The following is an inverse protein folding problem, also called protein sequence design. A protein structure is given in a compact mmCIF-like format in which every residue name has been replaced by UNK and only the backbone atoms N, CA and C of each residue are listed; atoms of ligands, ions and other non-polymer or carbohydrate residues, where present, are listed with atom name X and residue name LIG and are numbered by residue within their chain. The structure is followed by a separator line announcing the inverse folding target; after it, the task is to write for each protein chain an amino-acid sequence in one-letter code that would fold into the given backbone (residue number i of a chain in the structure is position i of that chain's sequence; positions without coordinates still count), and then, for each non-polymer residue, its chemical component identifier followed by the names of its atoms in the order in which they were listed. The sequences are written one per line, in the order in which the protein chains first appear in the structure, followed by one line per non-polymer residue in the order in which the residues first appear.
data_IF_928242138294
#
_entry.id   IF_928242138294
#
_cell.length_a   1.000
_cell.length_b   1.000
_cell.length_c   1.000
_cell.angle_alpha   90.00
_cell.angle_beta   90.00
_cell.angle_gamma   90.00
#
_symmetry.space_group_name_H-M   'P 1'
#
loop_
_entity.id
_entity.type
_entity.pdbx_description
1 polymer ?
#
# COMPACT_ATOMS: atom_id res chain seq x y z
N UNK A 1 -26.08 -16.96 -35.77
CA UNK A 1 -25.29 -15.57 -35.76
C UNK A 1 -25.56 -14.56 -35.29
N UNK A 2 -26.94 -13.58 -35.52
CA UNK A 2 -27.09 -12.70 -34.70
C UNK A 2 -26.57 -12.48 -32.93
N UNK A 3 -27.11 -13.58 -32.27
CA UNK A 3 -26.95 -13.50 -30.88
C UNK A 3 -25.26 -13.74 -30.52
N UNK A 4 -24.37 -14.29 -30.80
CA UNK A 4 -23.16 -14.29 -31.15
C UNK A 4 -22.56 -13.15 -31.05
N UNK A 5 -23.44 -12.25 -32.27
CA UNK A 5 -22.28 -10.92 -32.33
C UNK A 5 -22.83 -9.84 -32.00
N UNK A 6 -23.70 -10.06 -31.16
CA UNK A 6 -24.70 -9.19 -29.81
C UNK A 6 -24.11 -9.30 -28.71
N UNK A 7 -23.13 -10.67 -28.35
CA UNK A 7 -22.71 -11.06 -26.80
C UNK A 7 -21.56 -10.51 -26.92
N UNK A 8 -20.56 -10.98 -28.22
CA UNK A 8 -19.49 -10.13 -28.19
C UNK A 8 -19.54 -8.63 -27.76
N UNK A 9 -20.38 -7.85 -29.12
CA UNK A 9 -20.56 -6.61 -28.78
C UNK A 9 -20.32 -5.91 -27.15
N UNK A 10 -21.43 -6.77 -26.17
CA UNK A 10 -21.62 -6.03 -24.90
C UNK A 10 -20.51 -6.48 -24.09
N UNK A 11 -19.80 -7.74 -24.29
CA UNK A 11 -18.26 -8.13 -23.22
C UNK A 11 -17.69 -7.13 -23.94
N UNK A 12 -16.53 -6.51 -25.10
CA UNK A 12 -16.30 -5.81 -25.70
C UNK A 12 -16.48 -4.10 -25.16
N UNK A 13 -17.91 -3.87 -24.98
CA UNK A 13 -18.40 -2.52 -24.86
C UNK A 13 -18.29 -3.00 -22.80
N UNK A 14 -18.02 -3.17 -22.04
CA UNK A 14 -17.92 -4.06 -20.99
C UNK A 14 -16.19 -3.76 -20.41
N UNK A 15 -15.33 -4.33 -21.32
CA UNK A 15 -14.14 -4.04 -20.99
C UNK A 15 -13.62 -2.92 -21.42
N UNK A 16 -14.05 -1.75 -22.15
CA UNK A 16 -14.24 -0.41 -22.68
C UNK A 16 -14.54 0.28 -21.23
N UNK A 17 -15.26 -0.13 -20.74
CA UNK A 17 -15.92 0.65 -19.44
C UNK A 17 -15.17 0.17 -18.55
N UNK A 18 -14.86 -0.91 -17.99
CA UNK A 18 -13.47 -0.92 -16.96
C UNK A 18 -12.51 -0.42 -17.47
N UNK A 19 -12.23 0.13 -18.67
CA UNK A 19 -10.80 0.31 -18.68
C UNK A 19 -11.01 2.17 -18.56
N UNK A 20 -12.01 2.47 -18.90
CA UNK A 20 -12.88 3.80 -18.85
C UNK A 20 -12.41 4.42 -17.21
N UNK A 21 -13.17 3.50 -16.48
CA UNK A 21 -13.32 3.07 -14.93
C UNK A 21 -11.98 3.93 -14.24
N UNK A 22 -10.68 2.77 -14.90
CA UNK A 22 -9.81 2.66 -14.24
C UNK A 22 -9.05 3.62 -14.73
N UNK A 23 -9.17 4.31 -15.59
CA UNK A 23 -8.66 5.77 -16.49
C UNK A 23 -8.62 6.57 -15.08
N UNK A 24 -9.96 7.19 -15.78
CA UNK A 24 -10.40 8.03 -14.20
C UNK A 24 -10.11 7.69 -12.92
N UNK A 25 -10.37 6.45 -12.61
CA UNK A 25 -9.73 6.30 -11.00
C UNK A 25 -8.34 6.74 -11.32
N UNK A 26 -7.25 6.14 -11.67
CA UNK A 26 -5.70 6.52 -12.16
C UNK A 26 -5.24 8.23 -12.20
N UNK A 27 -5.97 8.74 -12.61
CA UNK A 27 -5.64 9.77 -12.98
C UNK A 27 -6.18 11.06 -11.96
N UNK A 28 -7.19 10.62 -11.29
CA UNK A 28 -7.36 11.55 -9.72
C UNK A 28 -6.38 11.99 -8.56
N UNK A 29 -5.94 13.01 -8.21
CA UNK A 29 -5.65 13.68 -7.36
C UNK A 29 -4.36 12.91 -6.31
N UNK A 30 -3.08 12.70 -6.09
CA UNK A 30 -2.69 11.75 -5.36
C UNK A 30 -2.85 12.36 -3.96
N UNK A 31 -3.03 11.94 -2.79
CA UNK A 31 -3.36 12.29 -1.37
C UNK A 31 -2.26 12.77 -0.88
N UNK A 32 -2.10 14.17 0.04
CA UNK A 32 -0.72 14.60 0.34
C UNK A 32 -0.06 13.64 1.40
N UNK A 33 1.11 13.49 2.25
CA UNK A 33 1.26 12.71 3.33
C UNK A 33 0.85 13.42 4.56
N UNK A 34 0.31 12.27 5.51
CA UNK A 34 -0.50 13.51 6.26
C UNK A 34 0.44 13.61 7.65
N UNK A 35 -0.31 14.27 8.82
CA UNK A 35 0.16 14.24 9.92
C UNK A 35 -0.14 13.42 10.74
N UNK A 36 0.10 12.96 11.99
CA UNK A 36 -0.34 11.85 12.72
C UNK A 36 -0.73 13.03 13.61
N UNK A 37 -1.96 12.41 14.21
CA UNK A 37 -2.38 13.61 15.39
C UNK A 37 -2.31 12.89 16.64
N UNK A 38 -1.88 14.18 17.63
CA UNK A 38 -1.46 13.49 19.14
C UNK A 38 -0.10 13.11 18.87
N UNK A 39 0.69 13.50 18.31
CA UNK A 39 2.09 13.02 17.98
C UNK A 39 2.77 14.58 18.03
N UNK A 40 4.50 13.91 18.23
CA UNK A 40 5.58 15.28 17.91
C UNK A 40 6.12 14.74 17.03
N UNK A 41 6.33 15.76 15.78
CA UNK A 41 7.16 15.93 15.04
C UNK A 41 8.94 15.11 14.72
N UNK A 42 9.06 14.15 14.56
CA UNK A 42 11.06 14.00 14.55
C UNK A 42 11.62 14.92 14.05
N UNK A 43 12.57 15.45 14.33
CA UNK A 43 13.81 16.26 13.72
C UNK A 43 14.87 15.76 13.84
N UNK A 44 15.14 14.39 13.90
CA UNK A 44 16.18 13.69 13.69
C UNK A 44 16.77 13.53 12.14
N UNK A 45 17.96 13.26 12.06
CA UNK A 45 18.04 13.14 10.51
C UNK A 45 18.04 12.72 9.75
N UNK A 46 17.95 11.49 10.07
CA UNK A 46 17.12 10.39 9.19
C UNK A 46 15.85 10.59 8.67
N UNK A 47 15.16 11.38 9.51
CA UNK A 47 13.45 11.60 9.06
C UNK A 47 13.26 12.98 9.51
N UNK A 48 14.16 13.58 8.37
CA UNK A 48 13.98 15.10 7.89
C UNK A 48 15.10 15.50 6.84
N UNK A 49 16.14 15.74 6.69
CA UNK A 49 17.44 15.63 5.52
C UNK A 49 17.90 14.90 5.02
N UNK A 50 18.06 13.56 5.69
CA UNK A 50 18.55 12.29 4.74
C UNK A 50 17.67 11.46 3.87
N UNK A 51 16.01 11.95 4.45
CA UNK A 51 15.39 11.04 3.73
C UNK A 51 13.80 12.04 3.97
N UNK A 52 13.97 13.13 3.00
CA UNK A 52 12.57 13.78 2.80
C UNK A 52 11.20 13.67 2.65
N UNK A 53 11.93 12.26 1.68
CA UNK A 53 10.06 11.30 1.08
C UNK A 53 9.66 11.32 2.82
N UNK A 54 10.41 10.98 3.68
CA UNK A 54 9.55 10.17 5.38
C UNK A 54 9.53 11.45 6.18
N UNK A 55 8.66 10.90 7.09
CA UNK A 55 8.58 11.49 8.19
C UNK A 55 7.97 10.64 9.19
N UNK A 56 9.35 10.82 10.40
CA UNK A 56 9.25 10.55 12.26
C UNK A 56 8.49 11.30 13.13
N UNK A 57 7.72 10.55 13.63
CA UNK A 57 6.93 10.80 14.67
C UNK A 57 6.85 10.23 16.33
N UNK A 58 6.86 11.07 17.16
CA UNK A 58 6.48 10.05 18.17
C UNK A 58 5.36 10.34 18.90
N UNK A 59 4.58 9.34 19.46
CA UNK A 59 3.40 9.15 19.56
C UNK A 59 3.23 8.02 21.24
N UNK A 60 2.26 8.70 21.79
CA UNK A 60 1.45 7.79 22.30
C UNK A 60 0.06 6.29 22.01
N UNK A 61 -0.13 6.78 20.93
CA UNK A 61 -0.62 6.01 20.33
C UNK A 61 -0.22 4.56 19.91
N UNK A 62 -1.48 3.57 20.11
CA UNK A 62 -2.01 2.35 19.54
C UNK A 62 -1.63 2.40 18.15
N UNK A 63 -1.07 0.81 18.21
CA UNK A 63 -0.58 0.83 16.55
C UNK A 63 -2.19 0.49 15.73
N UNK A 64 -3.17 0.55 16.35
CA UNK A 64 -4.69 0.71 15.59
C UNK A 64 -5.37 1.75 15.78
N UNK A 65 -4.53 3.07 16.82
CA UNK A 65 -5.22 4.55 16.58
C UNK A 65 -4.43 4.86 15.70
N UNK A 66 -3.18 4.64 15.30
CA UNK A 66 -2.11 5.24 14.19
C UNK A 66 -2.62 5.23 12.96
N UNK A 67 -2.56 3.79 12.49
CA UNK A 67 -3.53 3.41 11.26
C UNK A 67 -5.02 3.94 11.22
N UNK A 68 -6.00 3.86 12.04
CA UNK A 68 -7.41 4.40 11.78
C UNK A 68 -6.84 6.07 11.62
N UNK A 69 -6.20 6.93 12.31
CA UNK A 69 -5.77 8.24 11.75
C UNK A 69 -5.26 8.75 10.50
N UNK A 70 -4.14 7.74 9.72
CA UNK A 70 -3.81 7.87 8.69
C UNK A 70 -4.57 7.67 7.73
N UNK A 71 -5.37 6.14 7.56
CA UNK A 71 -6.53 5.89 6.71
C UNK A 71 -7.43 6.59 6.43
N UNK A 72 -7.64 7.29 7.67
CA UNK A 72 -8.73 8.51 7.14
C UNK A 72 -8.63 9.91 7.10
N UNK A 73 -6.95 9.93 6.81
CA UNK A 73 -6.44 10.74 6.48
C UNK A 73 -5.85 11.29 5.01
N UNK A 74 -5.54 9.69 4.91
CA UNK A 74 -5.21 9.26 3.22
C UNK A 74 -5.95 9.47 3.06
N UNK A 75 -6.62 10.38 2.14
CA UNK A 75 -8.26 9.62 1.13
C UNK A 75 -8.01 9.88 -0.42
N UNK A 76 -8.36 9.34 -1.23
CA UNK A 76 -8.86 9.44 -2.36
C UNK A 76 -10.02 10.41 -2.80
N UNK A 77 -10.18 11.41 -2.83
CA UNK A 77 -11.96 12.02 -3.36
C UNK A 77 -12.06 12.21 -4.54
N UNK A 78 -13.35 11.47 -5.23
CA UNK A 78 -14.02 11.21 -6.80
C UNK A 78 -15.42 12.21 -5.97
N UNK A 79 -15.29 13.41 -6.35
CA UNK A 79 -16.43 14.65 -6.00
C UNK A 79 -16.63 14.34 -4.29
N UNK A 80 -18.08 14.09 -3.88
CA UNK A 80 -17.93 13.95 -2.29
C UNK A 80 -18.20 12.46 -2.03
N UNK A 81 -17.03 11.64 -2.33
CA UNK A 81 -17.04 10.25 -2.37
C UNK A 81 -15.57 9.72 -1.95
N UNK A 82 -15.57 9.76 -0.77
CA UNK A 82 -14.18 8.91 -0.49
C UNK A 82 -14.07 7.59 -0.88
N UNK A 83 -12.91 7.70 -1.68
CA UNK A 83 -12.49 5.78 -2.17
C UNK A 83 -11.77 4.86 -0.84
N UNK A 84 -12.54 3.57 -1.03
CA UNK A 84 -11.65 2.87 -0.25
C UNK A 84 -10.15 2.27 0.10
N UNK A 85 -9.56 2.82 0.93
CA UNK A 85 -8.15 2.23 0.75
C UNK A 85 -7.86 0.56 1.89
N UNK A 86 -6.81 0.06 1.50
CA UNK A 86 -6.87 -1.42 1.82
C UNK A 86 -5.67 -1.07 2.88
N UNK A 87 -5.89 -2.27 3.98
CA UNK A 87 -4.48 -2.49 4.86
C UNK A 87 -3.87 -3.66 4.45
N UNK A 88 -2.44 -3.43 4.34
CA UNK A 88 -1.18 -4.91 3.89
C UNK A 88 -0.54 -5.01 5.09
N UNK A 89 -0.42 -6.00 5.90
CA UNK A 89 0.56 -6.77 6.71
C UNK A 89 1.76 -6.97 6.57
N UNK A 90 2.71 -6.62 6.53
CA UNK A 90 4.23 -6.86 6.04
C UNK A 90 5.18 -7.57 7.60
N UNK A 91 6.12 -8.57 7.12
CA UNK A 91 6.98 -8.88 8.13
C UNK A 91 7.89 -7.55 8.36
N UNK A 92 8.30 -7.33 9.59
CA UNK A 92 9.16 -6.28 10.30
C UNK A 92 10.38 -6.45 9.70
N UNK A 93 11.08 -7.13 9.09
CA UNK A 93 12.26 -7.07 8.54
C UNK A 93 12.26 -7.17 6.86
N UNK A 94 11.01 -6.87 6.46
CA UNK A 94 11.07 -5.89 5.43
C UNK A 94 10.88 -4.37 5.63
N UNK A 95 10.95 -3.62 7.14
CA UNK A 95 11.32 -2.29 6.52
C UNK A 95 12.38 -2.10 6.36
N UNK A 96 13.39 -2.66 6.34
CA UNK A 96 15.06 -1.95 5.97
C UNK A 96 14.77 -1.74 4.36
N UNK A 97 13.64 -2.75 3.61
CA UNK A 97 14.06 -2.85 2.19
C UNK A 97 12.36 -1.72 1.97
N UNK A 98 11.52 -1.90 2.37
CA UNK A 98 10.54 -1.06 1.80
C UNK A 98 10.25 0.20 2.36
N UNK A 99 11.37 0.46 4.19
CA UNK A 99 11.08 1.93 4.74
C UNK A 99 12.27 2.46 4.53
N UNK A 100 13.21 2.23 5.64
CA UNK A 100 14.65 2.81 5.51
C UNK A 100 16.01 1.54 6.07
N UNK A 101 17.24 1.46 5.67
CA UNK A 101 17.68 0.82 6.36
C UNK A 101 18.05 1.33 7.89
N UNK A 102 18.54 0.33 9.07
CA UNK A 102 18.61 0.41 10.34
C UNK A 102 17.78 1.28 11.00
N UNK A 103 16.53 0.77 10.55
CA UNK A 103 14.82 1.08 11.15
C UNK A 103 14.31 0.15 12.32
N UNK A 104 14.00 0.53 13.47
CA UNK A 104 13.60 -0.60 14.32
C UNK A 104 12.34 -0.49 14.05
N UNK A 105 11.57 -1.94 14.49
CA UNK A 105 10.03 -2.42 14.22
C UNK A 105 9.43 -3.20 14.38
N UNK A 106 8.21 -3.59 15.16
CA UNK A 106 7.30 -4.28 15.59
C UNK A 106 6.13 -4.59 15.20
N UNK A 107 5.85 -3.21 13.84
CA UNK A 107 4.85 -3.78 12.99
C UNK A 107 5.35 -2.77 11.66
N UNK A 108 4.76 -3.37 10.37
CA UNK A 108 5.00 -2.77 9.40
C UNK A 108 3.41 -3.09 8.36
N UNK A 109 2.80 -2.02 8.18
CA UNK A 109 1.95 -2.13 7.55
C UNK A 109 1.53 -0.97 6.32
N UNK A 110 0.64 -1.17 5.48
CA UNK A 110 0.93 -0.21 3.77
C UNK A 110 -0.63 0.01 4.00
N UNK A 111 -0.87 0.96 3.67
CA UNK A 111 -2.38 1.71 3.41
C UNK A 111 -2.48 1.85 1.73
N UNK A 112 -2.91 0.89 1.04
CA UNK A 112 -2.85 1.14 -0.44
C UNK A 112 -4.27 1.49 -1.05
N UNK A 113 -3.97 1.97 -2.13
CA UNK A 113 -4.98 2.25 -3.59
C UNK A 113 -4.12 1.73 -4.63
N UNK A 114 -4.53 0.34 -4.92
CA UNK A 114 -4.57 -0.26 -5.94
C UNK A 114 -4.15 0.00 -7.42
N UNK A 115 -2.82 -0.29 -8.08
CA UNK A 115 -2.12 0.43 -8.91
C UNK A 115 -2.30 1.93 -8.93
N UNK A 116 -1.83 2.61 -7.61
CA UNK A 116 -1.74 4.35 -7.41
C UNK A 116 -0.57 4.56 -6.60
N UNK A 117 -0.62 4.44 -5.05
CA UNK A 117 -0.04 4.79 -4.47
C UNK A 117 -0.46 4.28 -3.31
N UNK A 118 0.91 4.34 -2.28
CA UNK A 118 0.42 3.84 -0.86
C UNK A 118 0.92 4.53 -0.14
N UNK A 119 1.16 4.24 1.47
CA UNK A 119 1.94 4.89 2.59
C UNK A 119 2.18 3.71 3.44
N UNK A 120 3.91 3.52 3.54
CA UNK A 120 3.98 2.78 4.18
C UNK A 120 4.13 3.27 5.99
N UNK A 121 3.67 2.42 6.84
CA UNK A 121 3.90 2.78 8.26
C UNK A 121 4.03 1.84 9.34
N UNK A 122 5.78 2.65 9.53
CA UNK A 122 6.02 1.13 10.71
C UNK A 122 6.22 1.99 11.96
N UNK A 123 5.83 0.75 12.82
CA UNK A 123 5.98 1.39 14.29
C UNK A 123 6.73 1.11 15.43
N UNK A 124 7.47 1.65 16.07
CA UNK A 124 8.64 1.06 17.19
C UNK A 124 7.96 1.28 18.28
N UNK A 125 7.85 -0.02 18.92
CA UNK A 125 7.12 0.32 20.25
C UNK A 125 8.18 -0.63 21.26
N UNK A 126 9.35 -0.37 22.01
CA UNK A 126 10.23 -1.10 22.71
C UNK A 126 9.38 -1.83 23.93
N UNK A 127 8.63 -1.79 24.26
CA UNK A 127 7.74 -2.22 25.33
C UNK A 127 7.12 -3.40 24.45
N UNK A 128 6.92 -3.60 23.23
CA UNK A 128 6.13 -4.83 22.41
C UNK A 128 7.04 -5.29 21.83
N UNK A 129 8.63 -5.12 21.97
CA UNK A 129 9.70 -5.72 21.10
C UNK A 129 9.89 -6.90 21.55
N UNK A 130 10.07 -8.00 20.66
CA UNK A 130 10.55 -9.63 21.20
C UNK A 130 11.71 -9.36 21.86
N UNK A 131 13.15 -8.56 21.38
CA UNK A 131 14.39 -8.36 22.25
C UNK A 131 14.03 -7.87 23.82
N UNK A 132 13.09 -7.28 23.98
CA UNK A 132 12.61 -6.81 25.80
C UNK A 132 11.84 -7.67 26.00
N UNK A 133 10.98 -8.62 25.45
CA UNK A 133 10.09 -9.53 26.23
C UNK A 133 10.95 -9.85 27.36
N UNK A 134 11.70 -10.65 27.57
CA UNK A 134 12.01 -10.92 29.18
C UNK A 134 12.67 -10.17 29.91
N UNK A 135 12.40 -8.74 29.52
CA UNK A 135 12.88 -7.47 30.92
C UNK A 135 11.58 -6.94 31.40
N UNK A 136 11.28 -6.55 32.38
CA UNK A 136 10.47 -5.91 33.24
C UNK A 136 10.47 -4.71 32.72
N UNK A 137 8.94 -4.36 32.33
CA UNK A 137 8.72 -2.97 31.57
C UNK A 137 9.19 -1.74 31.77
N UNK A 138 9.56 -1.80 33.35
CA UNK A 138 10.27 -0.68 34.13
C UNK A 138 11.70 -0.34 33.38
N UNK A 139 12.44 -1.96 33.22
CA UNK A 139 13.66 -2.03 32.67
C UNK A 139 13.76 -1.99 30.40
N UNK A 140 12.85 -1.94 30.10
CA UNK A 140 12.81 -1.39 28.92
C UNK A 140 12.90 0.01 28.70
N UNK A 141 13.97 0.17 27.24
CA UNK A 141 14.23 1.58 27.16
C UNK A 141 13.19 2.65 26.44
N UNK A 142 12.97 3.47 27.30
CA UNK A 142 12.50 4.70 27.01
C UNK A 142 12.50 5.43 25.70
N UNK A 143 11.81 5.90 24.60
CA UNK A 143 11.86 6.98 23.90
C UNK A 143 11.02 7.99 23.73
N UNK A 144 12.59 8.88 23.79
CA UNK A 144 12.64 10.18 24.13
C UNK A 144 12.54 11.32 23.34
N UNK A 145 12.10 12.36 22.97
CA UNK A 145 12.30 13.80 22.05
C UNK A 145 12.18 15.00 22.86
N UNK A 146 13.42 15.49 22.93
CA UNK A 146 13.57 16.89 23.74
C UNK A 146 13.42 16.43 25.40
N UNK A 147 13.77 15.67 25.84
CA UNK A 147 13.14 14.96 27.29
C UNK A 147 11.99 14.64 27.52
N UNK A 148 11.04 14.39 26.45
CA UNK A 148 9.76 14.21 26.81
C UNK A 148 9.74 12.82 26.28
N UNK A 149 8.96 11.25 27.31
CA UNK A 149 8.96 10.67 26.55
C UNK A 149 7.57 9.81 26.20
N UNK A 150 7.80 9.05 25.28
CA UNK A 150 6.83 8.46 24.62
C UNK A 150 7.07 6.83 24.41
N UNK A 151 5.58 6.69 24.24
CA UNK A 151 5.49 5.27 24.44
C UNK A 151 5.73 4.74 22.81
N UNK A 152 5.69 5.25 21.48
CA UNK A 152 5.64 4.58 20.16
C UNK A 152 7.04 5.82 19.09
N UNK A 153 7.39 5.09 18.26
CA UNK A 153 8.10 5.99 16.91
C UNK A 153 7.42 5.50 15.91
N UNK A 154 6.51 6.20 15.25
CA UNK A 154 5.75 5.66 13.87
C UNK A 154 6.96 6.77 12.50
N UNK A 155 7.00 5.82 11.80
CA UNK A 155 8.03 6.04 10.34
C UNK A 155 6.93 5.97 9.67
N UNK A 156 6.42 7.00 8.62
CA UNK A 156 5.67 7.39 7.50
C UNK A 156 6.92 7.49 6.20
N UNK A 157 5.89 6.39 5.28
CA UNK A 157 7.06 6.37 3.86
C UNK A 157 5.80 6.58 2.80
N UNK A 158 5.52 7.62 1.99
CA UNK A 158 4.83 7.61 1.29
C UNK A 158 5.25 6.84 0.08
N UNK A 159 5.04 5.98 -0.99
CA UNK A 159 5.19 5.78 -2.59
C UNK A 159 4.43 6.21 -3.76
N UNK A 160 4.84 7.12 -4.12
CA UNK A 160 4.45 7.66 -5.36
C UNK A 160 4.33 7.11 -6.37
N UNK A 161 3.28 7.29 -7.41
CA UNK A 161 3.70 6.72 -8.90
C UNK A 161 3.39 7.71 -9.56
N UNK A 162 4.13 7.90 -10.75
CA UNK A 162 3.71 9.20 -11.79
C UNK A 162 2.26 8.36 -12.22
N UNK A 163 1.86 9.91 -12.93
CA UNK A 163 -0.02 9.45 -13.52
C UNK A 163 0.92 8.67 -14.80
N UNK A 164 1.45 9.02 -15.62
CA UNK A 164 2.00 8.31 -17.13
C UNK A 164 2.41 6.60 -16.54
N UNK A 165 2.78 6.63 -15.98
CA UNK A 165 2.96 4.75 -15.53
C UNK A 165 2.22 4.34 -14.88
N UNK A 166 1.20 4.74 -13.94
CA UNK A 166 0.18 4.14 -13.88
C UNK A 166 -1.04 3.83 -15.17
N UNK A 167 -1.15 4.99 -15.57
CA UNK A 167 -2.00 4.62 -17.26
C UNK A 167 -1.30 3.49 -18.00
N UNK A 168 0.12 3.75 -18.44
CA UNK A 168 0.94 2.77 -19.19
C UNK A 168 0.50 1.28 -18.36
N UNK A 169 1.08 1.14 -17.42
CA UNK A 169 0.34 -0.47 -16.64
C UNK A 169 -1.03 -0.73 -16.62
N UNK A 170 -1.96 -0.06 -16.50
CA UNK A 170 -3.30 -0.07 -16.63
C UNK A 170 -3.45 -0.65 -18.08
N UNK A 171 -2.52 0.21 -19.14
CA UNK A 171 -3.23 0.48 -20.50
C UNK A 171 -2.16 -1.21 -21.18
N UNK A 172 -1.20 -1.75 -20.37
CA UNK A 172 -0.66 -3.05 -20.90
C UNK A 172 -1.21 -4.34 -20.34
N UNK A 173 -2.16 -4.19 -18.70
CA UNK A 173 -2.77 -5.46 -18.53
C UNK A 173 -3.94 -6.26 -19.36
N UNK A 174 -5.02 -5.56 -20.06
CA UNK A 174 -5.58 -5.77 -20.93
C UNK A 174 -5.58 -7.01 -22.35
N UNK A 175 -4.30 -6.09 -23.17
CA UNK A 175 -3.63 -7.18 -24.08
C UNK A 175 -2.68 -8.03 -22.81
N UNK A 176 -2.07 -7.93 -22.09
CA UNK A 176 -1.30 -9.19 -21.63
C UNK A 176 -2.30 -10.09 -21.03
N UNK A 177 -3.43 -9.81 -21.07
CA UNK A 177 -4.52 -11.06 -20.18
C UNK A 177 -5.31 -11.70 -20.82
N UNK A 178 -5.53 -11.14 -22.55
CA UNK A 178 -5.95 -11.44 -23.19
C UNK A 178 -4.86 -12.25 -23.87
N UNK A 179 -3.74 -12.16 -23.81
CA UNK A 179 -2.46 -13.09 -24.51
C UNK A 179 -2.70 -14.32 -23.08
N UNK A 180 -2.66 -14.08 -22.75
CA UNK A 180 -2.54 -15.24 -20.75
C UNK A 180 -3.89 -15.81 -21.35
N UNK A 181 -4.51 -15.49 -21.82
CA UNK A 181 -6.30 -16.06 -21.79
C UNK A 181 -6.35 -16.93 -23.36
N UNK A 182 -5.40 -16.56 -24.33
CA UNK A 182 -5.03 -17.40 -25.71
C UNK A 182 -4.57 -18.68 -24.86
N UNK A 183 -3.15 -18.29 -24.18
CA UNK A 183 -2.54 -19.26 -23.88
C UNK A 183 -3.13 -19.98 -23.38
N UNK A 184 -3.67 -19.80 -22.30
CA UNK A 184 -4.36 -20.75 -21.50
C UNK A 184 -5.63 -21.89 -22.09
N UNK A 185 -5.88 -21.41 -23.37
CA UNK A 185 -7.21 -21.92 -24.53
C UNK A 185 -6.32 -22.96 -25.15
N UNK A 186 -5.08 -22.62 -25.70
CA UNK A 186 -3.93 -23.21 -26.15
C UNK A 186 -3.75 -24.47 -25.46
N UNK A 187 -3.27 -24.24 -24.29
CA UNK A 187 -3.01 -25.19 -23.42
C UNK A 187 -3.85 -26.75 -23.13
N UNK A 188 -5.42 -25.52 -22.39
CA UNK A 188 -6.72 -27.07 -22.98
C UNK A 188 -7.11 -28.05 -23.70
N UNK A 189 -7.05 -27.05 -25.42
CA UNK A 189 -6.89 -27.57 -26.05
C UNK A 189 -6.08 -28.25 -26.40
N UNK A 190 -4.14 -28.27 -26.06
CA UNK A 190 -3.40 -29.69 -26.23
C UNK A 190 -3.41 -30.71 -25.67
N UNK A 191 -4.12 -30.54 -24.25
CA UNK A 191 -4.17 -31.31 -23.39
C UNK A 191 -5.45 -32.49 -23.75
N UNK A 192 -6.61 -31.86 -24.27
CA UNK A 192 -7.67 -32.27 -24.55
C UNK A 192 -7.36 -33.65 -25.88
N UNK A 193 -6.45 -33.35 -26.66
CA UNK A 193 -6.03 -34.20 -28.30
C UNK A 193 -5.14 -35.45 -27.45
N UNK A 194 -4.77 -34.80 -26.35
CA UNK A 194 -3.75 -36.27 -25.70
C UNK A 194 -4.04 -37.47 -24.87
N UNK A 195 -5.53 -36.87 -24.53
CA UNK A 195 -6.45 -37.55 -23.73
C UNK A 195 -7.56 -38.67 -24.95
N UNK A 196 -7.09 -38.22 -26.24
CA UNK A 196 -7.96 -39.47 -27.30
C UNK A 196 -7.35 -39.94 -27.91
N UNK A 197 -6.16 -40.49 -27.89
CA UNK A 197 -5.11 -41.72 -28.00
C UNK A 197 -5.48 -42.81 -27.24
N UNK A 198 -6.65 -43.46 -26.75
CA UNK A 198 -6.37 -44.67 -26.23
C UNK A 198 -7.57 -45.90 -27.27
#
# INVERSE_FOLDING_TARGET
MKKTVVIANLVVLLVIIIFIIGVVYLVLPSPSLPDLASSTLSDEAGDTWQHPDQKGYYSNLTRSQVLSDLQSKFVIKLGNIALPSYRLNYRVEEAYELVRDQLNSNYLEEIVYPFRESLFVNGWEPKNAPRFATLAKSDVPKISLHGVVYDAKITLRPAYSPVWARLLIWSLVFPSGYLVYLSFLRTLSSSRMRGSIK
#
